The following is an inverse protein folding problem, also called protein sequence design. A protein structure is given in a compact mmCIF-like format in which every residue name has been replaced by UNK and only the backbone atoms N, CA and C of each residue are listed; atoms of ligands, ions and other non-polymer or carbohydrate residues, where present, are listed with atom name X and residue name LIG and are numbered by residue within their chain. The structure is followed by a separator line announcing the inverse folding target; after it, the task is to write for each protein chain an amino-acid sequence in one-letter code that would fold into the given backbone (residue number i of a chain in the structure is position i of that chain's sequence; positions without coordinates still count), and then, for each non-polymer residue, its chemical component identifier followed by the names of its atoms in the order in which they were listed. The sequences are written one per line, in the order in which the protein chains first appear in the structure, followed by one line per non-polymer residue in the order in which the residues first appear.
data_IF_682557468164
#
_entry.id   IF_682557468164
#
_cell.length_a   1.000
_cell.length_b   1.000
_cell.length_c   1.000
_cell.angle_alpha   90.00
_cell.angle_beta   90.00
_cell.angle_gamma   90.00
#
_symmetry.space_group_name_H-M   'P 1'
#
loop_
_entity.id
_entity.type
_entity.pdbx_description
1 polymer ?
#
# COMPACT_ATOMS: atom_id res chain seq x y z
N UNK A 1 -47.10 7.57 58.56
CA UNK A 1 -46.24 6.44 57.51
C UNK A 1 -47.22 5.56 56.58
N UNK A 2 -47.10 5.78 55.45
CA UNK A 2 -48.02 5.57 54.33
C UNK A 2 -47.30 5.41 52.81
N UNK A 3 -45.72 5.53 52.84
CA UNK A 3 -45.15 5.11 51.30
C UNK A 3 -44.38 4.19 51.52
N UNK A 4 -43.95 2.82 52.59
CA UNK A 4 -42.94 2.42 52.46
C UNK A 4 -43.24 1.07 51.25
N UNK A 5 -44.71 0.63 51.47
CA UNK A 5 -45.00 -0.43 50.52
C UNK A 5 -45.20 -0.01 49.15
N UNK A 6 -44.79 1.08 48.36
CA UNK A 6 -45.00 1.03 47.20
C UNK A 6 -43.76 1.07 46.41
N UNK A 7 -42.69 0.94 47.10
CA UNK A 7 -41.14 1.18 46.32
C UNK A 7 -41.25 -0.37 46.38
N UNK A 8 -41.40 -1.78 47.00
CA UNK A 8 -40.85 -2.48 46.35
C UNK A 8 -41.66 -3.34 45.13
N UNK A 9 -42.79 -2.54 44.33
CA UNK A 9 -43.52 -3.36 43.40
C UNK A 9 -42.50 -2.75 42.46
N UNK A 10 -42.08 -1.24 42.11
CA UNK A 10 -40.95 -0.93 41.19
C UNK A 10 -40.08 -1.84 41.14
N UNK A 11 -39.74 -2.79 42.13
CA UNK A 11 -38.08 -3.11 41.87
C UNK A 11 -38.26 -5.00 41.08
N UNK A 12 -39.66 -5.19 40.78
CA UNK A 12 -40.04 -6.52 39.69
C UNK A 12 -40.39 -5.79 38.70
N UNK A 13 -40.12 -4.63 38.09
CA UNK A 13 -40.49 -4.46 36.76
C UNK A 13 -39.30 -4.57 35.51
N UNK A 14 -38.21 -4.60 36.64
CA UNK A 14 -36.53 -4.50 35.63
C UNK A 14 -36.47 -5.82 35.01
N UNK A 15 -37.39 -6.74 34.86
CA UNK A 15 -36.67 -8.02 33.80
C UNK A 15 -37.97 -7.40 32.81
N UNK A 16 -37.36 -6.62 32.16
CA UNK A 16 -38.08 -6.67 30.59
C UNK A 16 -36.79 -7.59 29.69
N UNK A 17 -37.88 -8.22 29.35
CA UNK A 17 -37.76 -9.31 28.72
C UNK A 17 -37.99 -8.79 27.07
N UNK A 18 -36.57 -8.12 26.54
CA UNK A 18 -36.61 -7.59 25.39
C UNK A 18 -36.24 -8.36 24.15
N UNK A 19 -37.47 -9.12 23.65
CA UNK A 19 -37.24 -10.29 22.60
C UNK A 19 -36.83 -9.36 21.64
N UNK A 20 -35.78 -9.33 21.15
CA UNK A 20 -35.64 -9.05 19.59
C UNK A 20 -36.34 -9.79 18.38
N UNK A 21 -37.79 -9.62 17.48
CA UNK A 21 -38.20 -9.64 17.08
C UNK A 21 -37.72 -10.70 15.70
N UNK A 22 -36.34 -9.53 15.11
CA UNK A 22 -35.71 -10.24 14.36
C UNK A 22 -34.55 -11.60 14.60
N UNK A 23 -33.95 -11.95 15.87
CA UNK A 23 -33.80 -12.92 17.06
C UNK A 23 -34.60 -13.94 17.45
N UNK A 24 -35.81 -13.82 17.90
CA UNK A 24 -36.85 -14.61 18.53
C UNK A 24 -36.20 -15.19 19.52
N UNK A 25 -36.53 -16.38 19.53
CA UNK A 25 -36.26 -16.91 21.50
C UNK A 25 -34.83 -16.90 21.85
N UNK A 26 -34.01 -16.28 20.87
CA UNK A 26 -32.96 -16.40 20.96
C UNK A 26 -31.91 -15.07 22.33
N UNK A 27 -31.56 -15.31 23.58
CA UNK A 27 -31.04 -14.43 24.37
C UNK A 27 -30.07 -13.76 23.59
N UNK A 28 -29.86 -12.23 24.19
CA UNK A 28 -28.92 -11.48 23.53
C UNK A 28 -27.63 -12.18 24.02
N UNK A 29 -27.42 -12.56 25.13
CA UNK A 29 -26.19 -13.19 25.89
C UNK A 29 -25.73 -14.18 25.04
N UNK A 30 -26.21 -15.29 24.63
CA UNK A 30 -26.60 -16.40 23.69
C UNK A 30 -25.68 -15.66 22.45
N UNK A 31 -26.42 -14.62 21.81
CA UNK A 31 -25.87 -14.27 20.59
C UNK A 31 -24.70 -13.52 20.45
N UNK A 32 -24.25 -13.05 21.67
CA UNK A 32 -23.08 -12.33 21.85
C UNK A 32 -22.53 -13.34 22.03
N UNK A 33 -22.49 -14.06 22.95
CA UNK A 33 -21.42 -16.02 22.96
C UNK A 33 -20.86 -16.14 21.81
N UNK A 34 -21.90 -16.53 21.01
CA UNK A 34 -21.60 -16.74 19.55
C UNK A 34 -21.31 -16.16 18.14
N UNK A 35 -20.86 -14.85 18.63
CA UNK A 35 -20.50 -13.66 17.34
C UNK A 35 -19.16 -13.08 18.21
N UNK A 36 -19.17 -12.93 19.50
CA UNK A 36 -18.15 -11.77 20.13
C UNK A 36 -16.91 -12.06 19.97
N UNK A 37 -16.75 -13.46 20.51
CA UNK A 37 -15.54 -14.04 20.45
C UNK A 37 -15.13 -15.11 19.43
N UNK A 38 -15.73 -15.03 18.58
CA UNK A 38 -15.26 -15.63 17.47
C UNK A 38 -14.64 -14.83 16.34
N UNK A 39 -12.94 -14.24 16.24
CA UNK A 39 -12.40 -13.13 15.35
C UNK A 39 -12.33 -14.44 13.81
N UNK A 40 -12.65 -14.27 12.79
CA UNK A 40 -12.49 -15.12 11.65
C UNK A 40 -11.13 -14.97 11.27
N UNK A 41 -10.30 -15.79 11.09
CA UNK A 41 -9.06 -15.56 10.34
C UNK A 41 -9.14 -15.96 8.89
N UNK A 42 -8.70 -14.51 8.47
CA UNK A 42 -8.81 -13.74 7.07
C UNK A 42 -7.17 -13.99 6.28
N UNK A 43 -7.51 -14.97 5.51
CA UNK A 43 -6.23 -15.05 4.76
C UNK A 43 -6.11 -14.83 3.42
N UNK A 44 -5.31 -13.93 3.11
CA UNK A 44 -5.23 -13.81 1.75
C UNK A 44 -3.95 -13.95 0.78
N UNK A 45 -4.44 -14.90 -0.39
CA UNK A 45 -3.89 -15.80 -1.23
C UNK A 45 -3.51 -15.00 -2.23
N UNK A 46 -2.18 -14.64 -2.42
CA UNK A 46 -1.50 -13.93 -3.36
C UNK A 46 -0.65 -15.39 -4.78
N UNK A 47 -0.39 -14.58 -5.47
CA UNK A 47 -0.06 -15.58 -6.50
C UNK A 47 2.07 -15.36 -6.11
N UNK A 48 2.65 -15.81 -6.39
CA UNK A 48 4.15 -15.27 -5.89
C UNK A 48 4.61 -14.11 -6.19
N UNK A 49 4.76 -13.94 -7.76
CA UNK A 49 4.97 -12.81 -7.87
C UNK A 49 4.11 -11.59 -7.29
N UNK A 50 2.68 -11.59 -7.39
CA UNK A 50 2.03 -10.73 -6.85
C UNK A 50 2.30 -10.16 -5.40
N UNK A 51 2.45 -11.13 -4.24
CA UNK A 51 2.86 -10.91 -3.13
C UNK A 51 4.92 -10.06 -3.33
N UNK A 52 5.32 -11.07 -4.09
CA UNK A 52 6.91 -10.20 -4.32
C UNK A 52 6.61 -8.87 -4.66
N UNK A 53 5.81 -8.18 -5.46
CA UNK A 53 5.83 -6.93 -6.06
C UNK A 53 4.40 -6.14 -5.02
N UNK A 54 4.13 -6.84 -4.29
CA UNK A 54 3.06 -5.99 -3.10
C UNK A 54 4.57 -5.45 -2.05
N UNK A 55 4.81 -6.12 -2.02
CA UNK A 55 6.40 -5.99 -0.74
C UNK A 55 7.09 -5.09 -1.08
N UNK A 56 7.79 -5.58 -2.29
CA UNK A 56 9.13 -4.46 -3.06
C UNK A 56 8.04 -2.95 -3.19
N UNK A 57 7.02 -2.64 -3.24
CA UNK A 57 6.44 -1.82 -3.63
C UNK A 57 6.41 -1.10 -2.66
N UNK A 58 6.30 -1.57 -1.18
CA UNK A 58 6.02 -0.82 0.30
C UNK A 58 7.29 -0.61 0.35
N UNK A 59 8.53 -1.29 0.37
CA UNK A 59 9.52 -1.14 0.56
C UNK A 59 9.84 -0.16 -0.19
N UNK A 60 9.90 0.15 -1.34
CA UNK A 60 10.34 1.39 -2.07
C UNK A 60 10.17 1.95 -1.90
N UNK A 61 8.28 2.67 -1.58
CA UNK A 61 7.92 3.52 -1.16
C UNK A 61 8.27 4.56 -0.17
N UNK A 62 9.13 3.44 1.46
CA UNK A 62 9.39 4.01 2.09
C UNK A 62 11.27 4.69 1.71
N UNK A 63 11.91 3.89 1.08
CA UNK A 63 13.33 3.74 0.92
C UNK A 63 13.82 4.78 -0.05
N UNK A 64 12.91 5.01 -1.23
CA UNK A 64 12.46 6.54 -2.21
C UNK A 64 12.22 7.00 -1.46
N UNK A 65 11.50 7.34 -0.15
CA UNK A 65 11.07 8.67 0.00
C UNK A 65 12.09 9.89 0.54
N UNK A 66 11.77 11.32 0.25
CA UNK A 66 12.71 11.99 0.63
C UNK A 66 13.35 12.73 1.75
N UNK A 67 12.83 11.51 2.67
CA UNK A 67 13.21 11.79 4.12
C UNK A 67 14.17 10.78 4.50
N UNK A 68 13.81 9.59 3.74
CA UNK A 68 15.23 8.13 4.38
C UNK A 68 16.13 8.32 3.09
N UNK A 69 15.67 8.66 2.16
CA UNK A 69 16.67 8.26 0.67
C UNK A 69 17.97 6.87 1.23
N UNK A 70 17.30 5.60 0.78
CA UNK A 70 18.13 4.63 1.35
C UNK A 70 18.52 4.35 -0.23
N UNK A 71 19.72 3.94 -0.30
CA UNK A 71 19.97 2.94 -1.98
C UNK A 71 19.40 1.51 -1.72
N UNK A 72 18.57 1.64 -2.69
CA UNK A 72 17.40 0.41 -3.12
C UNK A 72 17.72 0.08 -4.34
N UNK A 73 18.97 -1.05 -4.69
CA UNK A 73 18.89 -0.85 -6.63
C UNK A 73 17.99 -2.24 -6.75
N UNK A 74 16.55 -2.75 -6.07
CA UNK A 74 15.72 -3.30 -6.45
C UNK A 74 14.72 -2.62 -7.10
N UNK A 75 14.69 -1.65 -5.99
CA UNK A 75 13.65 -0.20 -6.40
C UNK A 75 14.36 0.28 -8.07
N UNK A 76 15.16 0.40 -8.00
CA UNK A 76 15.68 1.23 -9.51
C UNK A 76 15.21 -0.01 -10.87
N UNK A 77 15.33 -1.43 -10.29
CA UNK A 77 15.74 -2.14 -11.09
C UNK A 77 13.63 -2.81 -11.28
N UNK A 78 12.58 -2.18 -10.49
CA UNK A 78 11.57 -2.58 -10.35
C UNK A 78 11.16 -2.50 -11.92
N UNK A 79 9.82 -3.16 -11.66
CA UNK A 79 9.27 -3.94 -13.17
C UNK A 79 8.29 -2.47 -13.74
N UNK A 80 8.11 -1.23 -12.69
CA UNK A 80 7.31 -0.06 -12.97
C UNK A 80 8.11 1.14 -13.04
N UNK A 81 9.39 0.89 -13.19
CA UNK A 81 10.45 2.11 -13.43
C UNK A 81 10.87 1.93 -15.10
N UNK A 82 10.64 2.82 -15.44
CA UNK A 82 10.33 3.42 -16.45
C UNK A 82 11.43 4.50 -17.10
N UNK A 83 12.89 3.98 -17.31
CA UNK A 83 13.99 4.83 -17.77
C UNK A 83 13.85 6.23 -18.33
N UNK A 84 12.93 5.76 -19.95
CA UNK A 84 12.99 6.01 -20.77
C UNK A 84 11.86 7.57 -20.37
N UNK A 85 10.99 7.06 -19.51
CA UNK A 85 9.88 8.45 -19.22
C UNK A 85 10.38 9.05 -18.08
N UNK A 86 11.70 8.10 -17.26
CA UNK A 86 12.13 8.92 -16.04
C UNK A 86 13.22 9.98 -16.84
N UNK A 87 14.26 9.71 -18.17
CA UNK A 87 15.10 10.33 -18.44
C UNK A 87 14.30 11.97 -19.13
N UNK A 88 13.20 11.69 -20.14
CA UNK A 88 12.48 12.24 -20.70
C UNK A 88 11.88 13.70 -19.96
N UNK A 89 11.53 13.03 -18.56
CA UNK A 89 10.72 13.96 -17.47
C UNK A 89 12.63 14.61 -16.65
N UNK A 90 13.88 14.00 -16.58
CA UNK A 90 14.51 14.87 -15.88
C UNK A 90 14.95 16.17 -16.96
N UNK A 91 14.91 15.95 -18.14
CA UNK A 91 15.01 17.03 -19.26
C UNK A 91 14.05 18.17 -19.24
N UNK A 92 12.52 17.87 -19.17
CA UNK A 92 11.28 18.04 -18.88
C UNK A 92 11.60 19.27 -17.96
N UNK A 93 11.83 18.61 -16.93
CA UNK A 93 12.22 19.41 -15.41
C UNK A 93 13.11 20.24 -15.53
N UNK A 94 14.42 20.21 -16.72
CA UNK A 94 15.52 20.77 -16.44
C UNK A 94 16.46 20.27 -15.59
N UNK A 95 16.72 19.01 -14.66
CA UNK A 95 17.34 18.96 -13.76
C UNK A 95 18.62 18.36 -14.71
N UNK A 96 18.48 18.20 -15.91
CA UNK A 96 19.62 18.16 -17.14
C UNK A 96 19.25 18.73 -17.70
N UNK A 97 20.58 19.57 -18.65
CA UNK A 97 20.06 20.53 -19.76
C UNK A 97 20.58 19.34 -20.78
N UNK A 98 19.43 19.19 -21.97
CA UNK A 98 19.44 18.69 -23.06
C UNK A 98 20.71 19.34 -23.63
N UNK A 99 20.88 20.83 -23.80
CA UNK A 99 21.66 21.34 -24.70
C UNK A 99 23.24 21.44 -24.21
N UNK A 100 23.39 20.57 -23.15
CA UNK A 100 25.04 20.49 -22.30
C UNK A 100 25.61 19.25 -23.13
N UNK A 101 24.74 18.49 -23.53
CA UNK A 101 24.69 16.83 -24.40
C UNK A 101 25.38 17.03 -25.22
N UNK A 102 26.99 17.38 -25.77
CA UNK A 102 26.99 17.81 -27.20
C UNK A 102 27.93 16.35 -27.90
N UNK A 103 28.44 15.45 -27.02
CA UNK A 103 28.57 14.08 -27.20
C UNK A 103 27.88 13.48 -28.31
N UNK A 104 28.53 13.02 -29.20
CA UNK A 104 27.20 11.92 -30.09
C UNK A 104 26.75 10.49 -29.49
N UNK A 105 27.29 10.08 -29.06
CA UNK A 105 27.28 8.83 -28.19
C UNK A 105 26.01 9.19 -26.64
N UNK A 106 26.58 9.71 -26.20
CA UNK A 106 25.67 10.47 -24.95
C UNK A 106 24.04 10.86 -25.87
N UNK A 107 24.42 11.17 -26.59
CA UNK A 107 22.88 11.92 -27.53
C UNK A 107 22.74 10.88 -28.18
N UNK A 108 22.55 9.24 -28.64
CA UNK A 108 22.33 8.34 -28.99
C UNK A 108 21.11 8.48 -28.00
N UNK A 109 22.33 7.87 -27.02
CA UNK A 109 21.49 7.63 -25.36
C UNK A 109 20.41 8.34 -25.01
N UNK A 110 20.07 9.60 -25.04
CA UNK A 110 19.38 10.46 -24.85
C UNK A 110 18.16 11.03 -25.76
N UNK A 111 18.13 10.30 -26.90
CA UNK A 111 17.43 9.85 -27.85
C UNK A 111 16.97 8.31 -27.81
N UNK A 112 17.45 7.80 -27.53
CA UNK A 112 17.24 5.81 -27.21
C UNK A 112 15.69 5.49 -26.88
N UNK A 113 14.71 4.73 -27.41
CA UNK A 113 13.46 4.38 -27.03
C UNK A 113 13.07 3.72 -25.58
N UNK A 114 14.56 3.05 -25.97
CA UNK A 114 14.48 1.89 -24.51
C UNK A 114 15.46 2.57 -23.62
N UNK A 115 15.65 2.91 -22.98
CA UNK A 115 16.84 3.53 -21.73
C UNK A 115 16.78 2.35 -21.03
N UNK A 116 18.05 1.73 -20.35
CA UNK A 116 18.54 1.09 -19.57
C UNK A 116 18.83 1.58 -18.35
N UNK A 117 18.87 1.16 -17.24
CA UNK A 117 19.24 1.93 -15.91
C UNK A 117 20.51 2.09 -15.88
N UNK A 118 21.43 1.58 -16.84
CA UNK A 118 22.64 2.02 -16.80
C UNK A 118 22.81 3.08 -17.73
N UNK A 119 22.33 3.12 -18.82
CA UNK A 119 22.23 4.21 -19.70
C UNK A 119 21.97 5.65 -18.93
N UNK A 120 20.87 5.56 -18.30
CA UNK A 120 20.48 6.46 -16.94
C UNK A 120 21.33 6.66 -16.35
N UNK A 121 22.09 5.86 -15.25
CA UNK A 121 22.90 6.44 -14.40
C UNK A 121 24.01 6.97 -14.82
N UNK A 122 24.34 6.67 -16.13
CA UNK A 122 25.52 7.17 -16.86
C UNK A 122 25.26 8.67 -17.21
N UNK A 123 24.37 8.91 -17.91
CA UNK A 123 24.15 10.19 -18.59
C UNK A 123 23.72 11.11 -17.28
N UNK A 124 23.07 10.85 -16.08
CA UNK A 124 22.89 11.02 -14.69
C UNK A 124 24.05 11.31 -14.19
N UNK A 125 25.44 10.89 -13.78
CA UNK A 125 26.60 11.10 -13.26
C UNK A 125 27.20 12.28 -14.47
N UNK A 126 26.76 11.71 -15.74
CA UNK A 126 27.95 12.83 -16.96
C UNK A 126 27.49 14.73 -16.28
N UNK A 127 25.94 14.19 -16.54
CA UNK A 127 25.39 15.86 -16.99
C UNK A 127 24.63 15.94 -15.57
N UNK A 128 25.19 16.24 -14.32
CA UNK A 128 24.35 16.11 -12.97
C UNK A 128 24.57 15.85 -11.77
N UNK A 129 24.75 17.26 -11.04
CA UNK A 129 25.40 16.35 -9.59
C UNK A 129 24.74 15.68 -8.61
N UNK A 130 23.35 15.09 -9.72
CA UNK A 130 22.26 14.30 -8.32
C UNK A 130 23.25 12.83 -8.34
N UNK A 131 22.69 12.33 -7.76
CA UNK A 131 22.66 10.63 -6.85
C UNK A 131 21.63 10.18 -7.88
N UNK A 132 21.94 8.62 -7.96
CA UNK A 132 20.70 8.07 -8.32
C UNK A 132 19.67 7.77 -7.56
N UNK A 133 19.96 8.12 -6.08
CA UNK A 133 19.19 7.62 -4.95
C UNK A 133 18.45 9.03 -4.52
N UNK A 134 19.04 10.38 -4.89
CA UNK A 134 18.33 11.12 -4.65
C UNK A 134 17.54 11.43 -6.15
N UNK A 135 17.57 11.38 -7.10
CA UNK A 135 17.01 11.83 -7.82
C UNK A 135 15.27 10.69 -8.37
N UNK A 136 15.79 9.48 -8.08
CA UNK A 136 14.72 8.74 -7.64
C UNK A 136 13.77 9.19 -6.67
N UNK A 137 14.13 10.16 -5.52
CA UNK A 137 13.14 10.63 -4.67
C UNK A 137 11.94 10.91 -5.17
N UNK A 138 10.63 10.46 -4.85
CA UNK A 138 9.30 10.72 -4.86
C UNK A 138 9.06 12.20 -5.10
N UNK A 139 9.81 13.07 -5.03
CA UNK A 139 9.74 14.49 -4.76
C UNK A 139 10.13 15.11 -6.55
N UNK A 140 11.20 14.10 -7.12
CA UNK A 140 11.59 14.43 -8.22
C UNK A 140 10.61 13.93 -9.36
N UNK A 141 9.35 13.08 -9.05
CA UNK A 141 8.08 12.81 -9.79
C UNK A 141 8.82 11.95 -11.37
N UNK A 142 10.09 11.61 -11.24
CA UNK A 142 10.73 11.12 -12.54
C UNK A 142 10.03 9.27 -12.82
N UNK A 143 9.16 8.84 -11.46
CA UNK A 143 8.30 7.28 -12.05
C UNK A 143 7.20 7.62 -11.05
N UNK A 144 5.82 6.84 -11.50
CA UNK A 144 4.96 6.69 -10.53
C UNK A 144 4.29 5.70 -9.84
N UNK A 145 4.69 5.24 -8.50
CA UNK A 145 4.13 3.95 -8.26
C UNK A 145 2.96 3.45 -8.55
N UNK A 146 2.62 1.63 -8.98
CA UNK A 146 1.64 1.59 -9.93
C UNK A 146 0.20 1.99 -8.68
N UNK A 147 -0.71 1.74 -8.85
CA UNK A 147 -1.85 1.28 -7.99
C UNK A 147 -2.03 -0.15 -8.16
N UNK A 148 -1.63 -0.72 -6.83
CA UNK A 148 -1.22 -1.77 -6.75
C UNK A 148 -2.76 -2.84 -6.86
N UNK A 149 -3.09 -3.59 -7.66
CA UNK A 149 -3.83 -4.90 -7.83
C UNK A 149 -3.09 -5.77 -8.50
N UNK A 150 -3.51 -7.06 -7.54
CA UNK A 150 -3.29 -8.27 -7.83
C UNK A 150 -4.36 -9.46 -7.43
N UNK A 151 -4.50 -10.28 -8.67
CA UNK A 151 -5.32 -11.20 -8.31
C UNK A 151 -5.58 -12.29 -7.11
N UNK A 152 -6.34 -11.65 -5.93
CA UNK A 152 -5.98 -12.49 -4.20
C UNK A 152 -7.40 -13.09 -3.89
N UNK A 153 -7.04 -14.13 -3.87
CA UNK A 153 -7.81 -15.20 -3.04
C UNK A 153 -7.89 -14.57 -1.61
N UNK A 154 -9.16 -14.48 -1.35
CA UNK A 154 -10.05 -14.50 -0.07
C UNK A 154 -10.71 -15.67 0.74
N UNK A 155 -10.12 -16.24 2.20
CA UNK A 155 -10.42 -17.33 2.54
C UNK A 155 -10.76 -16.44 4.11
N UNK A 156 -12.04 -17.16 4.64
CA UNK A 156 -12.57 -16.59 5.39
C UNK A 156 -12.57 -17.90 6.48
N UNK A 157 -12.11 -18.34 7.88
CA UNK A 157 -11.95 -19.68 8.52
C UNK A 157 -12.57 -19.55 10.16
N UNK A 158 -13.77 -19.40 10.68
CA UNK A 158 -14.25 -19.58 11.46
C UNK A 158 -14.34 -20.62 12.12
N UNK A 159 -13.53 -20.98 13.03
CA UNK A 159 -13.41 -21.82 14.06
C UNK A 159 -13.15 -23.34 13.57
N UNK A 160 -12.46 -23.22 12.57
CA UNK A 160 -12.41 -24.83 11.39
C UNK A 160 -12.91 -24.63 10.69
N UNK A 161 -13.92 -24.18 10.34
CA UNK A 161 -14.88 -24.33 9.37
C UNK A 161 -14.56 -23.27 8.02
N UNK A 162 -13.90 -23.56 7.10
CA UNK A 162 -13.70 -22.80 5.56
C UNK A 162 -14.77 -22.28 4.82
N UNK A 163 -14.93 -21.00 4.77
CA UNK A 163 -16.05 -20.52 3.53
C UNK A 163 -15.45 -19.86 2.19
#
# INVERSE_FOLDING_TARGET
MKYINLSLLTLLVSRALAKDSFFGDVSRAKIFEKTDFVVPKVTLNFTEEGYRNFFLRYECEHDMNNRYLIENKECYTAPWVDYTYALNKLFRHQYISKESIVDKDDLAIANKENVTVSDFEYILHKYSDYTMQEIMATSYGLYKFPDYEAEAGLTFDIDGYIY
#
